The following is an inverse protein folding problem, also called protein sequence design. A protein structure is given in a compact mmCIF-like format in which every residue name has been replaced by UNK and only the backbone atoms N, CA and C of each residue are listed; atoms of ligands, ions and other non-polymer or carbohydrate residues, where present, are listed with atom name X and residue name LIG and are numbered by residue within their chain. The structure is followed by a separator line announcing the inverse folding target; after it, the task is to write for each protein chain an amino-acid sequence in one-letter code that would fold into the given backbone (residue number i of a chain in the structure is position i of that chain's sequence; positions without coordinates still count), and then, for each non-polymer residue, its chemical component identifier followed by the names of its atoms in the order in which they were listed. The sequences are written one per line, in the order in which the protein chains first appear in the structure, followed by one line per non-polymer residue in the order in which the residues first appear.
data_IF_282167927064
#
_entry.id   IF_282167927064
#
_cell.length_a   1.000
_cell.length_b   1.000
_cell.length_c   1.000
_cell.angle_alpha   90.00
_cell.angle_beta   90.00
_cell.angle_gamma   90.00
#
_symmetry.space_group_name_H-M   'P 1'
#
loop_
_entity.id
_entity.type
_entity.pdbx_description
1 polymer ?
#
# COMPACT_ATOMS: atom_id res chain seq x y z
N UNK A 1 65.17 -1.86 1.51
CA UNK A 1 64.36 -1.32 0.68
C UNK A 1 63.18 -1.77 0.44
N UNK A 2 62.32 -2.31 1.15
CA UNK A 2 60.98 -3.18 1.16
C UNK A 2 60.05 -2.14 0.75
N UNK A 3 59.84 -2.19 -0.76
CA UNK A 3 58.62 -1.29 -0.97
C UNK A 3 57.05 -2.06 -0.87
N UNK A 4 56.38 -1.39 0.01
CA UNK A 4 55.01 -2.42 0.34
C UNK A 4 54.65 -1.59 -0.78
N UNK A 5 54.09 -2.29 -1.65
CA UNK A 5 52.49 -1.59 -3.03
C UNK A 5 51.80 -2.11 -2.09
N UNK A 6 50.98 -0.64 -1.66
CA UNK A 6 49.62 -0.56 -1.23
C UNK A 6 48.44 -0.97 -2.91
N UNK A 7 48.37 -1.91 -3.07
CA UNK A 7 47.53 -2.43 -3.18
C UNK A 7 45.95 -2.66 -3.15
N UNK A 8 44.92 -1.81 -3.08
CA UNK A 8 43.61 -2.29 -3.62
C UNK A 8 42.73 -2.34 -2.31
N UNK A 9 42.08 -1.21 -2.16
CA UNK A 9 40.61 -1.64 -1.65
C UNK A 9 39.49 -0.54 -1.96
N UNK A 10 39.28 -0.49 -3.27
CA UNK A 10 37.89 -0.20 -3.48
C UNK A 10 36.76 -0.80 -3.79
N UNK A 11 36.10 -0.88 -2.49
CA UNK A 11 35.21 -1.63 -2.11
C UNK A 11 34.33 -1.37 -3.03
N UNK A 12 33.81 -2.13 -4.30
CA UNK A 12 32.83 -1.80 -4.98
C UNK A 12 30.94 -1.37 -4.28
N UNK A 13 30.63 0.11 -3.84
CA UNK A 13 29.56 0.05 -3.82
C UNK A 13 28.68 0.15 -4.87
N UNK A 14 27.71 -0.56 -4.82
CA UNK A 14 26.49 -0.81 -5.96
C UNK A 14 26.49 -0.19 -7.19
N UNK A 15 26.73 -0.82 -8.38
CA UNK A 15 26.68 0.33 -9.65
C UNK A 15 25.33 0.71 -9.96
N UNK A 16 25.09 1.33 -11.26
CA UNK A 16 23.86 2.04 -11.10
C UNK A 16 22.99 0.61 -11.76
N UNK A 17 23.45 -0.62 -11.93
CA UNK A 17 22.34 -1.58 -12.29
C UNK A 17 21.84 -2.19 -10.86
N UNK A 18 22.83 -2.18 -9.85
CA UNK A 18 22.44 -2.86 -8.53
C UNK A 18 21.21 -1.78 -7.99
N UNK A 19 21.19 -0.59 -7.95
CA UNK A 19 20.29 0.55 -7.80
C UNK A 19 18.74 0.60 -8.64
N UNK A 20 18.94 -0.62 -9.88
CA UNK A 20 17.49 -0.42 -10.69
C UNK A 20 16.80 -1.62 -10.15
N UNK A 21 17.33 -2.51 -9.79
CA UNK A 21 17.31 -4.43 -8.83
C UNK A 21 16.27 -3.57 -7.57
N UNK A 22 17.02 -2.85 -7.04
CA UNK A 22 16.83 -2.48 -5.67
C UNK A 22 15.27 -2.22 -5.79
N UNK A 23 15.62 -1.01 -6.69
CA UNK A 23 13.74 -0.49 -7.25
C UNK A 23 12.70 -1.74 -7.15
N UNK A 24 13.17 -2.49 -8.01
CA UNK A 24 12.06 -3.61 -8.51
C UNK A 24 11.82 -4.29 -7.02
N UNK A 25 13.20 -4.39 -6.54
CA UNK A 25 12.49 -5.03 -5.18
C UNK A 25 11.66 -4.10 -4.15
N UNK A 26 12.09 -2.89 -4.22
CA UNK A 26 10.96 -2.09 -3.54
C UNK A 26 9.48 -2.13 -4.06
N UNK A 27 9.41 -1.92 -5.38
CA UNK A 27 7.78 -2.41 -5.70
C UNK A 27 7.40 -3.33 -5.29
N UNK A 28 7.81 -4.65 -5.61
CA UNK A 28 7.59 -6.26 -5.15
C UNK A 28 7.03 -5.69 -3.75
N UNK A 29 8.00 -5.49 -2.86
CA UNK A 29 7.87 -5.37 -1.83
C UNK A 29 6.19 -4.35 -1.21
N UNK A 30 5.86 -3.01 -1.96
CA UNK A 30 4.78 -2.81 -1.85
C UNK A 30 3.53 -3.07 -2.11
N UNK A 31 4.29 -4.03 -3.27
CA UNK A 31 2.99 -4.91 -3.96
C UNK A 31 2.42 -6.05 -3.31
N UNK A 32 3.67 -6.29 -2.26
CA UNK A 32 3.05 -7.61 -1.36
C UNK A 32 2.54 -6.91 -0.09
N UNK A 33 2.56 -5.58 0.49
CA UNK A 33 2.02 -4.43 1.61
C UNK A 33 0.73 -4.70 0.88
N UNK A 34 -0.05 -4.21 -0.28
CA UNK A 34 -1.28 -3.84 -1.11
C UNK A 34 -1.91 -5.07 -0.88
N UNK A 35 -1.60 -5.87 -1.53
CA UNK A 35 -1.74 -7.53 -1.41
C UNK A 35 -2.53 -7.84 -0.36
N UNK A 36 -1.84 -7.81 1.03
CA UNK A 36 -1.64 -8.33 2.32
C UNK A 36 -3.16 -7.27 2.82
N UNK A 37 -2.93 -5.59 2.67
CA UNK A 37 -3.79 -4.72 2.89
C UNK A 37 -5.13 -5.06 2.41
N UNK A 38 -5.59 -5.67 1.00
CA UNK A 38 -6.28 -6.29 0.35
C UNK A 38 -6.91 -7.61 1.53
N UNK A 39 -6.13 -8.23 1.90
CA UNK A 39 -7.07 -9.83 2.27
C UNK A 39 -7.39 -9.31 3.87
N UNK A 40 -6.57 -8.21 4.04
CA UNK A 40 -6.81 -7.53 5.58
C UNK A 40 -8.62 -6.94 5.78
N UNK A 41 -8.90 -6.48 4.59
CA UNK A 41 -10.15 -5.64 4.27
C UNK A 41 -11.16 -6.51 4.03
N UNK A 42 -10.72 -7.55 3.29
CA UNK A 42 -12.12 -8.17 2.76
C UNK A 42 -12.52 -9.31 3.64
N UNK A 43 -11.51 -9.99 4.71
CA UNK A 43 -11.49 -10.26 6.07
C UNK A 43 -12.62 -9.50 6.90
N UNK A 44 -12.37 -7.85 7.28
CA UNK A 44 -13.00 -7.40 8.29
C UNK A 44 -14.72 -6.97 7.32
N UNK A 45 -14.62 -6.64 6.09
CA UNK A 45 -15.82 -6.61 5.84
C UNK A 45 -16.83 -7.51 5.32
N UNK A 46 -16.29 -9.37 5.48
CA UNK A 46 -16.65 -10.38 5.05
C UNK A 46 -16.56 -11.57 6.20
N UNK A 47 -17.04 -12.50 5.50
CA UNK A 47 -17.09 -13.56 6.55
C UNK A 47 -15.21 -13.50 6.90
N UNK A 48 -15.33 -14.05 7.95
CA UNK A 48 -14.03 -13.90 8.61
C UNK A 48 -12.85 -15.02 8.41
N UNK A 49 -12.68 -15.42 6.94
CA UNK A 49 -12.07 -16.29 6.73
C UNK A 49 -10.89 -15.73 5.37
N UNK A 50 -10.06 -16.54 4.97
CA UNK A 50 -9.15 -16.48 3.84
C UNK A 50 -9.69 -16.26 2.54
N UNK A 51 -9.98 -15.29 2.12
CA UNK A 51 -10.14 -15.17 0.83
C UNK A 51 -9.74 -16.36 -0.44
N UNK A 52 -10.63 -16.50 -1.40
CA UNK A 52 -10.46 -17.37 -2.15
C UNK A 52 -9.93 -16.86 -3.19
N UNK A 53 -10.23 -14.91 -3.56
CA UNK A 53 -9.72 -13.84 -4.69
C UNK A 53 -9.67 -12.90 -4.11
N UNK A 54 -8.44 -12.25 -4.44
CA UNK A 54 -8.27 -10.94 -4.20
C UNK A 54 -8.39 -9.95 -4.90
N UNK A 55 -9.83 -9.72 -5.38
CA UNK A 55 -10.64 -8.66 -6.16
C UNK A 55 -11.22 -8.00 -5.24
N UNK A 56 -10.72 -6.59 -6.37
CA UNK A 56 -11.68 -5.71 -5.61
C UNK A 56 -13.34 -5.49 -5.22
N UNK A 57 -13.78 -5.25 -4.06
CA UNK A 57 -14.96 -5.36 -4.17
C UNK A 57 -15.77 -3.45 -3.17
N UNK A 58 -16.88 -3.75 -3.53
CA UNK A 58 -17.38 -2.44 -3.10
C UNK A 58 -16.89 -1.96 -1.63
N UNK A 59 -16.64 -2.74 -0.67
CA UNK A 59 -16.29 -2.79 0.80
C UNK A 59 -14.82 -2.16 1.04
N UNK A 60 -14.19 -2.79 -0.66
CA UNK A 60 -12.51 -3.04 -0.14
C UNK A 60 -12.44 -3.22 -1.52
N UNK A 61 -11.98 -1.82 -2.04
CA UNK A 61 -12.18 -1.37 -3.61
C UNK A 61 -10.88 -0.81 -4.41
N UNK A 62 -9.79 -1.69 -3.49
CA UNK A 62 -8.38 -1.05 -3.90
C UNK A 62 -8.03 -1.92 -4.97
N UNK A 63 -7.50 -1.50 -5.77
CA UNK A 63 -7.16 -1.99 -7.30
C UNK A 63 -5.61 -2.96 -7.03
N UNK A 64 -5.28 -4.18 -6.49
CA UNK A 64 -3.81 -4.70 -6.38
C UNK A 64 -3.74 -5.49 -7.50
N UNK A 65 -1.94 -5.11 -7.71
CA UNK A 65 -1.52 -6.17 -8.61
C UNK A 65 -1.37 -7.43 -8.72
N UNK A 66 -2.13 -8.51 -9.38
CA UNK A 66 -1.38 -10.07 -9.23
C UNK A 66 -0.27 -10.28 -9.68
N UNK A 67 0.22 -10.01 -10.34
CA UNK A 67 1.68 -10.32 -11.05
C UNK A 67 2.51 -8.87 -11.28
N UNK A 68 4.13 -9.26 -11.00
CA UNK A 68 5.10 -8.88 -11.11
C UNK A 68 5.18 -7.99 -12.60
N UNK A 69 5.36 -6.87 -12.36
CA UNK A 69 5.39 -5.86 -13.69
C UNK A 69 6.46 -5.64 -14.30
N UNK A 70 7.35 -6.27 -13.70
CA UNK A 70 8.79 -6.75 -14.45
C UNK A 70 9.08 -7.85 -15.18
N UNK A 71 8.64 -8.79 -14.61
CA UNK A 71 8.34 -10.46 -15.29
C UNK A 71 7.22 -10.78 -15.27
N UNK A 72 6.90 -10.21 -15.16
CA UNK A 72 4.41 -11.19 -15.61
C UNK A 72 4.67 -12.21 -14.51
N UNK A 73 5.42 -12.44 -13.44
CA UNK A 73 5.24 -13.72 -12.53
C UNK A 73 4.18 -13.63 -11.74
N UNK A 74 3.56 -14.02 -11.78
CA UNK A 74 2.21 -13.83 -10.28
C UNK A 74 2.46 -13.95 -9.17
N UNK A 75 2.19 -13.12 -8.48
CA UNK A 75 2.14 -13.03 -6.98
C UNK A 75 1.81 -14.30 -6.54
N UNK A 76 2.44 -15.18 -5.09
CA UNK A 76 1.74 -16.70 -4.93
C UNK A 76 1.26 -15.95 -3.41
N UNK A 77 -0.19 -16.09 -3.33
CA UNK A 77 -0.94 -16.26 -1.86
C UNK A 77 -1.38 -17.77 -1.75
N UNK A 78 -0.71 -17.80 -0.41
CA UNK A 78 -0.71 -19.52 0.42
C UNK A 78 -1.13 -19.30 1.85
N UNK A 79 -2.49 -19.95 1.75
CA UNK A 79 -3.00 -19.95 3.22
C UNK A 79 -1.89 -20.87 4.27
N UNK A 80 -1.82 -20.63 4.89
CA UNK A 80 -0.95 -21.42 5.80
C UNK A 80 -2.23 -22.58 7.35
N UNK A 81 -2.47 -21.61 7.60
CA UNK A 81 -3.60 -21.79 8.92
C UNK A 81 -4.72 -21.27 8.69
N UNK A 82 -5.96 -21.69 8.99
CA UNK A 82 -6.88 -20.95 8.95
C UNK A 82 -6.94 -19.69 8.91
N UNK A 83 -6.05 -19.03 9.88
CA UNK A 83 -6.25 -17.35 10.07
C UNK A 83 -5.08 -16.92 9.96
N UNK A 84 -4.16 -17.57 9.12
CA UNK A 84 -2.80 -17.15 8.86
C UNK A 84 -2.96 -17.51 7.36
N UNK A 85 -1.73 -16.16 6.65
CA UNK A 85 -1.29 -16.21 4.93
C UNK A 85 0.08 -15.74 4.81
N UNK A 86 0.27 -16.14 3.78
CA UNK A 86 1.55 -15.35 2.83
C UNK A 86 1.59 -15.11 1.61
N UNK A 87 1.86 -13.80 1.38
CA UNK A 87 2.22 -13.52 0.30
C UNK A 87 3.93 -13.14 -0.43
N UNK A 88 3.59 -13.70 -1.55
CA UNK A 88 5.38 -14.28 -1.83
C UNK A 88 5.43 -13.88 -3.46
N UNK A 89 6.72 -12.86 -3.39
CA UNK A 89 7.40 -12.80 -4.63
C UNK A 89 8.36 -12.98 -4.78
N UNK A 90 8.81 -13.24 -6.00
CA UNK A 90 10.52 -13.73 -6.45
C UNK A 90 11.23 -12.12 -6.25
N UNK A 91 11.92 -12.12 -5.37
CA UNK A 91 12.97 -10.40 -5.32
C UNK A 91 14.19 -10.84 -5.67
N UNK A 92 15.21 -10.03 -6.52
CA UNK A 92 16.14 -9.98 -6.73
C UNK A 92 17.56 -10.11 -5.92
N UNK A 93 16.92 -9.43 -4.98
CA UNK A 93 18.56 -9.25 -3.93
C UNK A 93 18.05 -10.37 -2.60
N UNK A 94 19.03 -10.88 -1.80
CA UNK A 94 18.50 -11.23 -0.51
C UNK A 94 17.68 -9.97 0.32
N UNK A 95 16.69 -10.46 1.23
CA UNK A 95 15.83 -9.81 1.82
C UNK A 95 16.65 -9.70 3.19
N UNK A 96 16.42 -8.10 4.06
CA UNK A 96 17.15 -8.20 5.08
C UNK A 96 15.96 -8.14 6.06
N UNK A 97 15.94 -8.86 7.00
CA UNK A 97 14.82 -8.68 8.29
C UNK A 97 15.75 -7.53 9.03
N UNK A 98 15.12 -6.54 8.76
CA UNK A 98 15.10 -5.47 9.75
C UNK A 98 13.89 -5.09 10.88
N UNK A 99 14.09 -5.03 12.30
CA UNK A 99 13.20 -4.97 13.13
C UNK A 99 11.72 -4.65 12.97
N UNK A 100 11.35 -4.06 11.91
CA UNK A 100 10.13 -3.16 11.22
C UNK A 100 9.39 -3.85 10.62
N UNK A 101 10.06 -5.03 9.71
CA UNK A 101 9.84 -6.28 8.92
C UNK A 101 9.31 -7.66 9.41
N UNK A 102 9.24 -7.87 10.94
CA UNK A 102 9.11 -9.02 11.50
C UNK A 102 8.06 -10.21 10.43
N UNK A 103 7.20 -9.88 10.25
CA UNK A 103 6.24 -10.54 9.21
C UNK A 103 7.36 -10.83 7.62
N UNK A 104 8.58 -10.38 7.75
CA UNK A 104 8.74 -10.97 6.60
C UNK A 104 9.18 -12.49 6.71
N UNK A 105 9.21 -13.52 6.04
CA UNK A 105 9.84 -14.46 5.80
C UNK A 105 10.42 -14.39 4.55
N UNK A 106 12.06 -13.60 4.82
CA UNK A 106 13.06 -13.57 4.34
C UNK A 106 13.65 -14.76 3.09
N UNK A 107 13.46 -16.37 3.67
CA UNK A 107 14.03 -17.28 3.16
C UNK A 107 13.01 -17.51 1.99
N UNK A 108 11.84 -17.22 2.19
CA UNK A 108 10.94 -17.48 0.82
C UNK A 108 10.74 -16.92 0.27
N UNK A 109 10.91 -14.91 0.47
CA UNK A 109 10.49 -13.51 -0.38
C UNK A 109 8.97 -13.56 -0.08
N UNK A 110 8.30 -14.04 1.61
CA UNK A 110 7.36 -13.69 1.40
C UNK A 110 6.89 -12.85 2.87
N UNK A 111 5.85 -12.17 2.72
CA UNK A 111 5.26 -11.20 3.54
C UNK A 111 4.04 -12.65 4.03
N UNK A 112 4.18 -12.61 5.81
CA UNK A 112 3.29 -13.04 6.73
C UNK A 112 2.58 -11.96 7.02
N UNK A 113 0.90 -12.88 6.71
CA UNK A 113 -0.29 -11.97 7.64
C UNK A 113 -1.06 -12.74 8.54
N UNK A 114 -2.03 -12.52 9.05
CA UNK A 114 -3.05 -12.87 9.88
C UNK A 114 -4.63 -12.31 9.77
N UNK A 115 -5.33 -12.77 10.06
CA UNK A 115 -6.32 -12.07 9.77
C UNK A 115 -6.93 -11.55 11.26
N UNK A 116 -7.22 -10.42 11.05
CA UNK A 116 -8.42 -9.72 12.50
C UNK A 116 -8.37 -10.93 14.00
N UNK A 117 -8.13 -10.61 14.79
CA UNK A 117 -8.71 -10.85 15.85
C UNK A 117 -10.45 -11.01 15.88
N UNK A 118 -10.79 -11.94 16.05
CA UNK A 118 -12.51 -12.14 16.78
C UNK A 118 -12.76 -10.54 17.15
N UNK A 119 -13.78 -10.16 17.02
CA UNK A 119 -14.79 -9.21 17.87
C UNK A 119 -14.56 -9.72 19.19
N UNK A 120 -14.33 -9.09 20.26
CA UNK A 120 -14.69 -9.78 21.52
C UNK A 120 -16.41 -10.08 22.02
N UNK A 121 -16.67 -10.92 22.49
CA UNK A 121 -17.83 -11.99 22.94
C UNK A 121 -18.75 -10.31 23.15
N UNK A 122 -18.69 -9.53 23.95
CA UNK A 122 -19.40 -8.40 24.77
C UNK A 122 -19.74 -7.30 23.78
N UNK A 123 -19.04 -7.34 22.52
CA UNK A 123 -19.82 -6.22 21.64
C UNK A 123 -20.83 -6.90 20.96
N UNK A 124 -22.11 -5.93 21.16
CA UNK A 124 -22.72 -6.13 20.19
C UNK A 124 -22.98 -6.30 19.06
N UNK A 125 -23.40 -7.80 18.23
CA UNK A 125 -22.94 -8.56 16.83
C UNK A 125 -24.09 -7.76 15.93
N UNK A 126 -24.70 -6.38 16.27
CA UNK A 126 -25.47 -5.75 15.38
C UNK A 126 -24.93 -4.42 15.71
N UNK A 127 -23.89 -4.08 14.79
CA UNK A 127 -24.19 -2.74 13.96
C UNK A 127 -24.85 -3.01 12.63
N UNK A 128 -26.03 -2.50 12.51
CA UNK A 128 -26.37 -2.29 11.25
C UNK A 128 -25.72 -2.02 10.28
N UNK A 129 -25.82 -2.16 9.13
CA UNK A 129 -25.72 -1.00 7.77
C UNK A 129 -25.81 0.02 8.28
N UNK A 130 -24.82 1.18 8.31
CA UNK A 130 -24.93 2.39 8.40
C UNK A 130 -25.98 2.76 7.39
N UNK A 131 -27.34 2.97 7.40
CA UNK A 131 -28.34 3.53 6.11
C UNK A 131 -27.42 5.02 6.34
N UNK A 132 -26.68 5.03 5.22
CA UNK A 132 -25.50 6.46 5.31
C UNK A 132 -27.30 7.43 4.55
N UNK A 133 -27.91 7.91 5.44
CA UNK A 133 -29.12 8.84 4.89
C UNK A 133 -28.33 9.60 4.37
N UNK A 134 -28.62 9.77 3.13
CA UNK A 134 -27.97 10.60 1.78
C UNK A 134 -28.67 11.93 2.40
N UNK A 135 -28.49 13.16 3.16
CA UNK A 135 -28.54 14.07 3.98
C UNK A 135 -28.66 14.86 3.06
N UNK A 136 -29.99 15.28 1.83
CA UNK A 136 -29.61 16.51 0.98
C UNK A 136 -28.83 17.69 1.05
N UNK A 137 -27.98 17.83 0.59
CA UNK A 137 -26.86 18.80 0.07
C UNK A 137 -27.94 19.82 0.28
N UNK A 138 -28.33 20.67 0.96
CA UNK A 138 -28.73 22.04 1.10
C UNK A 138 -27.80 22.65 -0.09
N UNK A 139 -28.39 23.11 -1.47
CA UNK A 139 -28.02 24.33 -2.15
C UNK A 139 -27.57 25.29 -1.59
N UNK A 140 -26.13 26.15 -1.67
CA UNK A 140 -26.00 26.72 -0.78
C UNK A 140 -26.77 28.29 -1.87
N UNK A 141 -27.17 29.14 -1.09
CA UNK A 141 -28.25 30.39 -1.56
C UNK A 141 -27.23 31.07 -2.00
N UNK A 142 -27.04 30.99 -3.32
CA UNK A 142 -26.29 32.48 -3.97
C UNK A 142 -27.08 34.03 -4.02
N UNK A 143 -27.15 34.06 -2.69
CA UNK A 143 -27.14 36.13 -2.73
C UNK A 143 -25.93 36.71 -2.63
N UNK A 144 -25.14 36.63 -4.52
CA UNK A 144 -24.39 37.84 -4.35
C UNK A 144 -25.32 39.17 -4.30
N UNK A 145 -24.80 39.77 -3.41
CA UNK A 145 -25.21 41.65 -3.22
C UNK A 145 -24.23 42.05 -4.19
N UNK A 146 -24.62 42.90 -5.36
CA UNK A 146 -23.49 43.41 -6.38
C UNK A 146 -23.68 44.82 -5.91
N UNK A 147 -22.56 45.21 -4.72
CA UNK A 147 -22.39 46.71 -4.75
C UNK A 147 -21.49 46.94 -5.23
N UNK A 148 -22.02 47.80 -6.57
CA UNK A 148 -21.11 48.96 -7.34
C UNK A 148 -20.37 49.92 -6.62
N UNK A 149 -19.05 49.35 -6.86
CA UNK A 149 -18.27 50.74 -6.31
C UNK A 149 -18.19 52.23 -7.55
N UNK A 150 -18.10 53.03 -7.67
CA UNK A 150 -18.06 54.00 -8.88
C UNK A 150 -16.86 53.96 -8.73
N UNK A 151 -16.03 53.38 -10.10
CA UNK A 151 -14.61 53.91 -10.23
C UNK A 151 -14.36 55.79 -10.60
N UNK A 152 -13.88 56.37 -9.18
CA UNK A 152 -13.43 58.01 -9.69
C UNK A 152 -11.97 58.16 -11.31
N UNK A 153 -12.43 58.44 -12.06
CA UNK A 153 -11.59 58.90 -13.74
C UNK A 153 -10.47 59.78 -12.48
N UNK A 154 -9.41 59.79 -12.32
CA UNK A 154 -8.67 60.79 -12.57
C UNK A 154 -7.78 61.20 -14.48
N UNK A 155 -8.76 62.88 -14.03
CA UNK A 155 -7.91 62.74 -15.68
C UNK A 155 -6.06 62.71 -15.73
N UNK A 156 -5.39 62.71 -16.71
CA UNK A 156 -4.18 62.56 -16.96
C UNK A 156 -3.86 64.07 -17.29
N UNK A 157 -2.48 64.92 -16.98
CA UNK A 157 -2.08 65.96 -17.13
C UNK A 157 -1.00 66.00 -18.17
N UNK A 158 -0.77 67.13 -18.89
CA UNK A 158 0.43 66.82 -19.97
C UNK A 158 1.57 66.89 -20.40
#
# INVERSE_FOLDING_TARGET
MTALSVGGALVFTGGPMTGRSERRDETRMNDLRRLSSQVQCLATNGPRRLPSELAPTPACPSEVRLADPYTAAAYRFEPVEPDSYRVCADFEHPLKADDWQSDLDVARGCLVGHLPPPPPPDLPTGRAPQEQTTEPKAAPDQAEDTEQVPVQVVPAQP
#
